data_IF_389363971220
#
_entry.id   IF_389363971220
#
_cell.length_a   1.000
_cell.length_b   1.000
_cell.length_c   1.000
_cell.angle_alpha   90.00
_cell.angle_beta   90.00
_cell.angle_gamma   90.00
#
_symmetry.space_group_name_H-M   'P 1'
#
loop_
_entity.id
_entity.type
_entity.pdbx_description
1 polymer ?
#
# COMPACT_ATOMS: atom_id res chain seq x y z
N UNK A 1 -13.73 22.45 12.94
CA UNK A 1 -13.66 21.04 13.14
C UNK A 1 -12.77 21.14 14.33
N UNK A 2 -13.50 20.24 15.75
CA UNK A 2 -12.69 20.04 16.43
C UNK A 2 -11.67 18.81 16.28
N UNK A 3 -10.56 18.58 16.30
CA UNK A 3 -9.66 17.53 15.60
C UNK A 3 -9.93 16.12 16.60
N UNK A 4 -10.51 16.46 17.10
CA UNK A 4 -11.09 14.49 17.86
C UNK A 4 -12.19 14.20 16.78
N UNK A 5 -12.94 15.07 16.30
CA UNK A 5 -13.99 14.40 14.87
C UNK A 5 -13.34 13.81 13.44
N UNK A 6 -12.04 14.72 13.15
CA UNK A 6 -11.06 14.36 11.72
C UNK A 6 -10.52 13.04 12.28
N UNK A 7 -9.91 12.91 13.57
CA UNK A 7 -9.30 11.50 13.91
C UNK A 7 -10.20 10.74 13.87
N UNK A 8 -11.39 10.57 14.60
CA UNK A 8 -12.77 9.47 14.46
C UNK A 8 -12.98 9.33 12.98
N UNK A 9 -13.27 10.23 12.40
CA UNK A 9 -13.89 9.50 10.84
C UNK A 9 -12.14 8.69 10.01
N UNK A 10 -11.12 9.30 10.38
CA UNK A 10 -10.18 8.92 9.82
C UNK A 10 -9.85 6.92 10.09
N UNK A 11 -9.90 6.79 11.63
CA UNK A 11 -9.58 6.09 12.40
C UNK A 11 -11.15 5.05 12.10
N UNK A 12 -12.14 5.41 12.07
CA UNK A 12 -13.28 4.27 11.68
C UNK A 12 -13.24 4.17 10.15
N UNK A 13 -13.02 5.30 9.26
CA UNK A 13 -12.65 4.98 7.73
C UNK A 13 -11.34 3.62 7.65
N UNK A 14 -10.28 4.06 8.18
CA UNK A 14 -8.87 2.65 7.84
C UNK A 14 -9.61 1.53 8.57
N UNK A 15 -10.28 1.14 9.85
CA UNK A 15 -10.92 0.14 10.08
C UNK A 15 -11.48 -0.61 9.36
N UNK A 16 -13.16 0.06 8.91
CA UNK A 16 -13.76 -0.52 8.01
C UNK A 16 -13.13 -0.68 6.66
N UNK A 17 -12.38 -0.03 5.98
CA UNK A 17 -11.69 -0.53 4.76
C UNK A 17 -11.06 -1.65 4.77
N UNK A 18 -10.17 -1.82 5.89
CA UNK A 18 -9.30 -2.80 5.82
C UNK A 18 -9.65 -4.37 6.23
N UNK A 19 -11.18 -4.21 7.17
CA UNK A 19 -11.95 -5.42 7.36
C UNK A 19 -12.58 -5.77 6.84
N UNK A 20 -13.13 -4.94 5.87
CA UNK A 20 -13.97 -5.08 4.39
C UNK A 20 -13.46 -5.81 3.50
N UNK A 21 -12.06 -5.65 2.95
CA UNK A 21 -10.58 -6.24 2.17
C UNK A 21 -10.42 -7.59 2.86
N UNK A 22 -10.58 -7.71 4.06
CA UNK A 22 -9.99 -9.08 4.93
C UNK A 22 -10.77 -9.98 4.50
N UNK A 23 -12.63 -9.85 4.97
CA UNK A 23 -13.34 -10.53 4.70
C UNK A 23 -13.46 -11.02 3.04
N UNK A 24 -13.18 -10.03 2.19
CA UNK A 24 -13.65 -10.65 0.73
C UNK A 24 -12.48 -11.53 0.42
N UNK A 25 -11.05 -10.98 1.03
CA UNK A 25 -9.83 -11.65 0.39
C UNK A 25 -9.54 -13.35 1.18
N UNK A 26 -10.25 -13.48 2.02
CA UNK A 26 -10.49 -14.70 3.01
C UNK A 26 -11.58 -15.64 2.03
N UNK A 27 -12.24 -14.74 1.30
CA UNK A 27 -13.82 -15.72 1.16
C UNK A 27 -13.49 -16.34 -0.37
N UNK A 28 -12.52 -15.03 -0.64
CA UNK A 28 -11.95 -15.24 -2.37
C UNK A 28 -11.35 -14.21 -2.80
N UNK A 29 -9.77 -15.15 -2.31
CA UNK A 29 -8.24 -14.40 -2.57
C UNK A 29 -8.15 -14.26 -4.10
N UNK A 30 -8.80 -14.46 -5.32
CA UNK A 30 -8.46 -13.62 -6.23
C UNK A 30 -9.14 -12.98 -7.02
N UNK A 31 -10.34 -12.32 -5.79
CA UNK A 31 -11.32 -10.88 -5.79
C UNK A 31 -9.84 -9.93 -5.34
N UNK A 32 -8.39 -10.50 -5.09
CA UNK A 32 -7.76 -9.11 -4.40
C UNK A 32 -7.97 -8.67 -5.58
N UNK A 33 -7.11 -8.36 -6.75
CA UNK A 33 -7.22 -7.60 -7.84
C UNK A 33 -8.13 -7.26 -8.02
N UNK A 34 -9.21 -7.18 -7.73
CA UNK A 34 -10.77 -6.53 -8.78
C UNK A 34 -10.48 -5.68 -7.33
N UNK A 35 -10.53 -5.62 -6.04
CA UNK A 35 -10.93 -5.16 -4.90
C UNK A 35 -10.30 -3.64 -5.04
N UNK A 36 -8.96 -3.99 -5.97
CA UNK A 36 -7.53 -2.87 -5.41
C UNK A 36 -8.30 -2.23 -6.73
N UNK A 37 -8.51 -2.75 -7.70
CA UNK A 37 -8.83 -1.93 -8.99
C UNK A 37 -10.42 -1.38 -8.95
N UNK A 38 -11.00 -1.88 -8.05
CA UNK A 38 -12.18 -0.96 -7.09
C UNK A 38 -12.17 -0.01 -6.32
N UNK A 39 -11.03 0.16 -5.47
CA UNK A 39 -10.63 1.30 -4.71
C UNK A 39 -9.97 2.40 -5.67
N UNK A 40 -8.93 1.88 -6.65
CA UNK A 40 -8.12 2.72 -7.67
C UNK A 40 -9.63 3.75 -8.31
N UNK A 41 -10.10 3.11 -8.59
CA UNK A 41 -11.52 3.59 -9.38
C UNK A 41 -12.27 4.62 -8.82
N UNK A 42 -12.52 4.21 -7.39
CA UNK A 42 -13.28 5.23 -6.46
C UNK A 42 -12.32 6.25 -5.78
N UNK A 43 -10.85 5.73 -5.61
CA UNK A 43 -10.14 7.10 -5.60
C UNK A 43 -10.02 8.50 -6.93
N UNK A 44 -10.11 7.50 -7.99
CA UNK A 44 -10.42 8.52 -9.32
C UNK A 44 -10.45 9.19 -9.71
N UNK A 45 -12.39 8.78 -9.16
CA UNK A 45 -13.87 8.90 -9.43
C UNK A 45 -13.73 10.27 -8.37
N UNK A 46 -13.49 10.14 -7.06
CA UNK A 46 -13.77 11.11 -6.09
C UNK A 46 -13.05 12.54 -6.12
N UNK A 47 -11.38 11.94 -7.10
CA UNK A 47 -10.26 12.86 -7.32
C UNK A 47 -11.02 13.69 -8.38
N UNK A 48 -11.68 13.13 -9.44
CA UNK A 48 -12.49 14.15 -9.93
C UNK A 48 -13.31 14.96 -9.84
N UNK A 49 -13.89 14.32 -9.07
CA UNK A 49 -15.68 14.98 -8.58
C UNK A 49 -14.97 16.41 -7.46
N UNK A 50 -13.78 16.02 -6.87
CA UNK A 50 -12.85 17.05 -5.95
C UNK A 50 -12.34 18.01 -7.20
N UNK A 51 -11.93 18.33 -8.17
CA UNK A 51 -11.22 18.85 -9.01
C UNK A 51 -12.29 20.30 -9.49
N UNK A 52 -11.85 21.25 -8.60
CA UNK A 52 -12.26 22.90 -8.46
C UNK A 52 -11.87 23.60 -10.08
N UNK A 53 -12.40 24.02 -10.79
CA UNK A 53 -11.70 25.02 -12.08
C UNK A 53 -10.75 25.74 -11.94
N UNK A 54 -10.46 26.11 -10.71
CA UNK A 54 -9.24 27.17 -10.78
C UNK A 54 -7.86 27.02 -10.69
N UNK A 55 -7.31 25.86 -10.48
CA UNK A 55 -6.19 25.21 -10.48
C UNK A 55 -5.61 24.53 -12.07
N UNK A 56 -5.51 25.59 -13.15
CA UNK A 56 -5.08 25.20 -14.27
C UNK A 56 -3.70 25.58 -14.73
N UNK A 57 -2.87 25.70 -13.84
CA UNK A 57 -1.34 26.09 -14.08
C UNK A 57 -0.22 25.25 -13.77
N UNK A 58 0.13 24.37 -14.09
CA UNK A 58 1.07 22.83 -13.82
C UNK A 58 2.14 23.66 -13.54
N UNK A 59 3.19 23.75 -12.35
CA UNK A 59 4.26 23.59 -12.52
C UNK A 59 4.88 22.72 -12.22
N UNK A 60 4.77 21.24 -12.18
CA UNK A 60 5.46 20.47 -12.16
C UNK A 60 6.24 19.68 -13.16
N UNK A 61 7.24 19.10 -13.32
CA UNK A 61 7.72 18.35 -14.76
C UNK A 61 7.14 17.28 -14.79
N UNK A 62 6.49 17.13 -16.00
CA UNK A 62 5.39 15.50 -16.11
C UNK A 62 6.64 14.70 -16.31
N UNK A 63 7.94 14.25 -15.94
CA UNK A 63 8.49 13.28 -15.64
C UNK A 63 8.58 12.59 -14.06
N UNK A 64 8.85 13.86 -12.99
CA UNK A 64 8.52 13.23 -11.81
C UNK A 64 7.38 12.77 -11.40
N UNK A 65 5.83 13.39 -11.89
CA UNK A 65 4.86 12.96 -11.85
C UNK A 65 4.56 11.62 -12.26
N UNK A 66 5.13 11.32 -13.64
CA UNK A 66 5.03 9.83 -14.13
C UNK A 66 5.73 8.76 -12.82
N UNK A 67 6.97 9.54 -12.72
CA UNK A 67 7.60 8.38 -11.56
C UNK A 67 7.01 7.57 -10.33
N UNK A 68 6.18 9.08 -10.31
CA UNK A 68 5.21 8.77 -9.18
C UNK A 68 4.25 7.97 -8.96
N UNK A 69 3.56 7.75 -10.45
CA UNK A 69 2.56 6.92 -10.54
C UNK A 69 2.98 5.38 -11.27
N UNK A 70 4.03 5.34 -11.47
CA UNK A 70 4.84 4.15 -11.74
C UNK A 70 5.35 3.48 -10.25
N UNK A 71 5.78 4.06 -9.27
CA UNK A 71 6.49 3.74 -8.60
C UNK A 71 5.23 3.45 -7.39
N UNK A 72 4.02 4.23 -7.48
CA UNK A 72 2.39 3.59 -6.89
C UNK A 72 1.78 2.65 -7.11
N UNK A 73 1.75 2.40 -8.85
CA UNK A 73 1.34 1.17 -9.30
C UNK A 73 1.99 -0.14 -8.95
N UNK A 74 3.76 0.19 -8.66
CA UNK A 74 4.88 -1.40 -8.90
C UNK A 74 4.34 -1.66 -7.36
N UNK A 75 3.90 -0.26 -6.64
CA UNK A 75 3.78 -0.92 -5.03
C UNK A 75 2.51 -1.62 -4.84
N UNK A 76 1.66 -1.49 -5.59
CA UNK A 76 0.05 -1.66 -5.34
C UNK A 76 0.07 -3.29 -6.19
N UNK A 77 0.54 -3.35 -6.97
CA UNK A 77 0.75 -4.71 -7.53
C UNK A 77 1.05 -5.99 -7.00
N UNK A 78 2.57 -5.48 -6.28
CA UNK A 78 3.30 -6.02 -5.51
C UNK A 78 2.86 -6.26 -4.08
N UNK A 79 2.31 -5.62 -3.49
CA UNK A 79 1.63 -6.09 -2.42
C UNK A 79 0.44 -7.21 -2.54
N UNK A 80 -0.60 -6.69 -3.65
CA UNK A 80 -1.59 -8.06 -4.30
C UNK A 80 -0.48 -9.31 -4.32
N UNK A 81 0.45 -9.06 -4.93
CA UNK A 81 1.30 -10.16 -5.23
C UNK A 81 1.57 -11.17 -4.20
N UNK A 82 2.29 -10.34 -2.52
CA UNK A 82 2.27 -10.98 -1.33
C UNK A 82 1.17 -12.22 -1.19
N UNK A 83 -0.21 -11.51 -1.20
CA UNK A 83 -1.02 -13.16 -0.88
C UNK A 83 -1.16 -13.90 -1.43
N UNK A 84 -0.46 -14.14 -2.81
CA UNK A 84 -0.29 -15.37 -3.71
C UNK A 84 0.87 -16.17 -2.97
N UNK A 85 2.45 -15.17 -2.09
CA UNK A 85 3.03 -15.55 -1.47
C UNK A 85 3.14 -16.48 -0.18
N UNK A 86 1.83 -17.13 0.06
CA UNK A 86 1.26 -18.07 1.30
C UNK A 86 1.73 -16.73 2.60
N UNK A 87 1.94 -15.66 2.50
CA UNK A 87 1.92 -14.48 3.76
C UNK A 87 0.79 -14.64 3.78
N UNK A 88 0.02 -14.99 5.27
CA UNK A 88 -1.62 -14.59 5.77
C UNK A 88 -1.24 -12.93 5.75
N UNK A 89 -2.99 -12.99 5.79
CA UNK A 89 -2.85 -11.64 5.48
C UNK A 89 -3.07 -10.48 6.86
N UNK A 90 -3.38 -11.09 7.99
CA UNK A 90 -2.99 -10.74 9.23
C UNK A 90 -1.37 -10.61 9.64
N UNK A 91 -0.82 -10.89 9.22
CA UNK A 91 0.86 -11.07 9.42
C UNK A 91 1.25 -9.70 8.12
N UNK A 92 0.69 -9.77 6.83
CA UNK A 92 0.61 -8.36 6.13
C UNK A 92 0.60 -6.98 7.15
N UNK A 93 -1.08 -7.11 7.19
CA UNK A 93 -1.24 -5.66 8.39
C UNK A 93 -0.41 -5.48 9.48
N UNK A 94 0.46 -6.74 9.86
CA UNK A 94 1.33 -5.94 10.87
C UNK A 94 2.73 -5.45 9.98
N UNK A 95 3.32 -6.01 9.45
CA UNK A 95 4.51 -5.63 8.60
C UNK A 95 3.83 -4.16 8.06
N UNK A 96 2.76 -4.05 7.21
CA UNK A 96 2.16 -2.68 6.51
C UNK A 96 2.39 -1.70 7.53
N UNK A 97 2.23 -1.69 8.70
CA UNK A 97 2.44 -1.08 10.38
C UNK A 97 3.80 -0.09 10.23
N UNK A 98 4.74 -1.12 9.90
CA UNK A 98 6.25 -0.72 9.31
C UNK A 98 6.23 0.30 8.58
N UNK A 99 5.07 0.61 7.75
CA UNK A 99 5.33 1.77 6.67
C UNK A 99 5.72 3.27 7.47
N UNK A 100 5.07 3.62 8.91
CA UNK A 100 5.66 4.88 9.82
C UNK A 100 7.38 4.50 9.79
N UNK A 101 7.55 3.79 10.91
CA UNK A 101 9.46 3.49 10.54
C UNK A 101 10.00 3.80 8.95
N UNK A 102 9.61 3.28 8.25
CA UNK A 102 10.03 3.34 6.61
C UNK A 102 10.28 4.45 6.20
N UNK A 103 8.99 5.49 6.65
CA UNK A 103 8.99 6.60 6.03
C UNK A 103 9.85 7.96 6.67
N UNK A 104 9.65 7.33 8.30
CA UNK A 104 10.84 7.96 9.15
C UNK A 104 12.22 8.00 8.51
N UNK A 105 12.64 6.73 8.29
CA UNK A 105 13.71 6.51 7.63
C UNK A 105 14.55 7.36 6.32
N UNK A 106 13.56 7.01 5.66
CA UNK A 106 13.91 7.12 3.93
C UNK A 106 13.88 9.22 4.25
N UNK A 107 12.63 9.40 4.90
CA UNK A 107 12.85 11.13 5.14
C UNK A 107 13.97 11.85 5.85
N UNK A 108 14.22 11.25 6.74
CA UNK A 108 15.62 11.34 7.70
C UNK A 108 16.82 11.42 6.24
N UNK A 109 16.97 9.87 5.75
CA UNK A 109 17.94 9.96 4.74
C UNK A 109 18.10 11.13 3.87
N UNK A 110 16.88 11.43 3.06
CA UNK A 110 16.99 11.94 1.89
C UNK A 110 17.05 13.33 2.67
N UNK A 111 16.29 13.88 3.87
CA UNK A 111 16.30 15.78 3.95
C UNK A 111 17.37 15.90 5.11
N UNK A 112 18.09 14.70 5.04
CA UNK A 112 18.91 15.02 6.44
C UNK A 112 18.69 15.78 7.89
N UNK A 113 17.30 16.14 7.76
CA UNK A 113 17.05 16.24 9.42
C UNK A 113 16.53 15.64 9.94
N UNK A 114 16.91 15.64 11.38
CA UNK A 114 16.79 14.97 12.64
C UNK A 114 15.44 14.29 12.82
N UNK A 115 14.49 13.44 13.36
CA UNK A 115 13.70 13.29 13.79
C UNK A 115 13.01 13.42 14.68
N UNK A 116 11.77 14.23 14.95
CA UNK A 116 11.76 14.43 16.32
C UNK A 116 11.60 13.12 17.34
N UNK A 117 11.80 13.12 19.16
CA UNK A 117 12.09 12.37 19.56
C UNK A 117 10.47 11.26 19.81
N UNK A 118 9.33 12.04 19.55
CA UNK A 118 8.56 11.04 19.92
C UNK A 118 8.01 10.00 18.96
N UNK A 119 8.24 10.35 17.32
CA UNK A 119 8.23 9.97 16.20
C UNK A 119 9.64 8.73 16.44
N UNK A 120 10.43 8.60 16.88
CA UNK A 120 11.88 8.01 17.26
C UNK A 120 11.28 6.72 17.76
N UNK A 121 10.65 7.06 19.01
CA UNK A 121 10.63 6.28 20.03
C UNK A 121 9.20 5.02 19.62
N UNK A 122 8.28 5.94 18.98
CA UNK A 122 7.14 5.23 18.29
C UNK A 122 7.69 4.21 17.40
N UNK A 123 8.21 4.79 16.25
CA UNK A 123 9.22 4.00 14.87
C UNK A 123 9.89 2.79 15.90
N UNK A 124 10.64 2.71 16.97
CA UNK A 124 11.41 1.86 17.49
C UNK A 124 10.68 1.09 18.05
N UNK A 125 9.16 1.31 19.06
CA UNK A 125 7.97 0.18 19.17
C UNK A 125 7.76 -0.35 18.02
N UNK A 126 7.10 0.22 17.48
CA UNK A 126 6.68 -0.45 15.89
C UNK A 126 7.49 -1.75 15.32
N UNK A 127 8.99 -1.18 15.30
CA UNK A 127 9.80 -2.07 14.44
C UNK A 127 9.96 -3.30 15.20
N UNK A 128 10.05 -3.44 17.06
CA UNK A 128 10.10 -4.04 17.52
C UNK A 128 8.91 -5.44 17.75
N UNK A 129 7.88 -4.22 18.14
CA UNK A 129 6.32 -5.40 17.46
C UNK A 129 6.09 -6.02 16.35
N UNK A 130 6.63 -5.39 15.25
CA UNK A 130 6.82 -6.53 13.65
C UNK A 130 7.79 -7.49 13.52
N UNK A 131 8.87 -7.21 14.77
CA UNK A 131 10.01 -8.36 14.62
C UNK A 131 9.40 -9.53 15.61
N UNK A 132 8.55 -9.01 16.30
CA UNK A 132 8.18 -10.04 17.18
C UNK A 132 7.26 -11.24 16.73
N UNK A 133 6.36 -10.62 15.67
CA UNK A 133 5.09 -10.96 15.47
C UNK A 133 5.63 -11.88 14.23
N UNK A 134 6.72 -11.40 13.00
CA UNK A 134 7.02 -11.87 11.76
C UNK A 134 7.79 -13.28 12.82
N UNK A 135 9.14 -13.06 13.80
CA UNK A 135 9.12 -14.28 13.83
C UNK A 135 8.33 -15.17 14.73
N UNK A 136 7.10 -14.97 15.44
CA UNK A 136 5.89 -16.04 15.72
C UNK A 136 5.75 -16.69 14.44
N UNK A 137 5.25 -15.98 13.26
CA UNK A 137 4.44 -16.90 12.15
C UNK A 137 5.93 -17.60 11.52
N UNK A 138 7.18 -16.81 11.60
CA UNK A 138 7.77 -18.09 10.71
C UNK A 138 8.14 -19.69 11.65
N UNK A 139 8.04 -19.35 12.59
CA UNK A 139 8.13 -20.42 13.54
C UNK A 139 6.76 -21.55 12.89
N UNK A 140 5.56 -20.96 12.76
CA UNK A 140 4.42 -21.81 12.30
C UNK A 140 4.87 -22.51 11.37
N UNK A 141 5.07 -21.83 10.20
CA UNK A 141 5.46 -22.02 9.02
C UNK A 141 6.68 -22.52 8.21
N UNK A 142 7.81 -22.75 9.34
CA UNK A 142 8.90 -23.90 9.39
C UNK A 142 8.39 -25.20 9.65
N UNK A 143 7.52 -25.10 10.76
CA UNK A 143 6.87 -26.75 10.53
C UNK A 143 6.38 -27.31 9.61
N UNK A 144 5.67 -26.47 8.96
CA UNK A 144 4.96 -27.13 7.48
C UNK A 144 5.42 -27.18 6.44
N UNK A 145 6.56 -27.93 6.43
CA UNK A 145 7.53 -28.19 5.45
C UNK A 145 7.31 -28.07 4.04
N UNK A 146 7.44 -27.27 3.49
CA UNK A 146 7.66 -27.07 1.83
C UNK A 146 6.92 -25.38 1.23
N UNK A 147 6.78 -24.74 2.11
CA UNK A 147 5.97 -23.03 1.92
C UNK A 147 7.36 -22.03 2.85
N UNK A 148 7.76 -22.23 3.46
CA UNK A 148 9.24 -21.70 4.06
C UNK A 148 9.30 -20.55 3.35
N UNK A 149 10.06 -20.90 1.65
CA UNK A 149 10.73 -19.90 0.97
C UNK A 149 9.69 -18.77 -0.15
N UNK A 150 8.40 -19.34 -0.27
CA UNK A 150 7.58 -18.81 -0.83
C UNK A 150 7.22 -17.94 0.30
N UNK A 151 6.79 -17.75 1.51
CA UNK A 151 6.78 -17.28 2.65
C UNK A 151 8.00 -15.96 3.15
N UNK A 152 8.74 -15.90 2.94
CA UNK A 152 10.26 -15.28 2.65
C UNK A 152 10.27 -14.52 1.94
N UNK A 153 10.10 -14.77 0.27
CA UNK A 153 10.08 -13.97 -0.63
C UNK A 153 8.80 -12.98 -0.71
N UNK A 154 7.84 -13.50 -0.18
CA UNK A 154 6.69 -12.50 0.33
C UNK A 154 7.06 -11.53 1.34
N UNK A 155 7.76 -11.89 2.36
CA UNK A 155 7.76 -10.45 3.74
C UNK A 155 9.17 -9.69 3.14
N UNK A 156 10.13 -10.54 2.13
CA UNK A 156 11.15 -10.01 1.32
C UNK A 156 10.40 -8.70 0.34
N UNK A 157 9.47 -9.18 0.11
CA UNK A 157 8.61 -8.21 -1.13
C UNK A 157 7.83 -7.08 -0.09
N UNK A 158 7.00 -7.89 0.72
CA UNK A 158 6.44 -6.49 1.45
C UNK A 158 7.25 -5.34 2.05
N UNK A 159 9.13 -6.20 2.59
CA UNK A 159 9.68 -4.80 3.01
C UNK A 159 10.20 -4.01 2.20
N UNK A 160 10.11 -4.29 0.81
CA UNK A 160 10.23 -3.61 -0.50
C UNK A 160 9.23 -2.68 -0.72
N UNK A 161 7.87 -3.37 -0.77
CA UNK A 161 7.11 -2.62 -0.60
C UNK A 161 6.63 -1.50 0.16
N UNK A 162 6.94 -1.51 1.19
CA UNK A 162 7.02 -0.40 2.48
C UNK A 162 8.58 0.70 2.15
N UNK A 163 9.61 0.66 1.59
CA UNK A 163 10.66 1.74 0.86
C UNK A 163 9.72 2.26 0.32
N UNK A 164 9.64 1.66 -0.94
CA UNK A 164 8.81 2.08 -2.14
C UNK A 164 7.54 3.04 -1.86
N UNK A 165 6.43 2.57 -1.37
CA UNK A 165 5.57 3.06 -0.75
C UNK A 165 5.72 4.63 0.13
N UNK A 166 7.53 4.74 0.92
CA UNK A 166 7.49 5.86 1.83
C UNK A 166 8.65 6.88 0.85
N UNK A 167 9.46 6.29 -0.63
CA UNK A 167 9.52 7.49 -1.26
C UNK A 167 8.10 8.27 -1.75
N UNK A 168 6.93 7.02 -2.49
CA UNK A 168 6.21 7.79 -2.58
C UNK A 168 5.45 8.93 -1.98
N UNK A 169 5.81 8.77 -1.03
CA UNK A 169 4.93 9.48 0.19
C UNK A 169 6.17 10.57 0.63
N UNK A 170 7.21 10.39 0.67
CA UNK A 170 8.13 11.69 0.41
C UNK A 170 7.84 12.21 -0.79
N UNK A 171 7.60 12.17 -1.83
CA UNK A 171 7.29 12.34 -3.30
C UNK A 171 6.17 13.31 -3.15
N UNK A 172 4.90 12.97 -2.43
CA UNK A 172 4.17 13.78 -2.64
C UNK A 172 4.45 14.90 -1.67
N UNK A 173 4.92 14.77 -0.48
CA UNK A 173 4.94 16.23 0.53
C UNK A 173 5.80 16.81 -0.37
N UNK A 174 6.61 16.41 -0.98
CA UNK A 174 7.38 17.76 -2.09
C UNK A 174 7.07 18.06 -2.78
N UNK A 175 5.69 17.53 -3.67
CA UNK A 175 4.82 18.01 -4.74
C UNK A 175 3.47 18.55 -3.92
N UNK A 176 4.33 19.89 -2.84
CA UNK A 176 2.82 20.56 -2.57
C UNK A 176 2.40 21.99 -3.43
N UNK A 177 1.17 20.97 -4.39
CA UNK A 177 0.95 21.79 -5.99
C UNK A 177 -0.66 21.15 -5.61
N UNK A 178 -1.77 21.75 -5.98
CA UNK A 178 -2.92 22.05 -6.09
C UNK A 178 -3.26 21.12 -7.42
N UNK A 179 -4.53 20.28 -7.50
CA UNK A 179 -5.18 19.57 -8.64
C UNK A 179 -4.70 19.73 -9.93
N UNK A 180 -3.78 19.28 -10.77
CA UNK A 180 -3.75 20.44 -12.31
C UNK A 180 -4.25 19.38 -12.50
N UNK A 181 -4.26 19.33 -14.56
CA UNK A 181 -4.62 18.53 -15.35
C UNK A 181 -3.81 17.23 -15.62
N UNK A 182 -2.45 17.07 -14.98
CA UNK A 182 -1.46 16.22 -14.81
C UNK A 182 -2.47 15.06 -13.73
N UNK A 183 -3.34 15.48 -12.98
CA UNK A 183 -4.23 14.89 -12.01
C UNK A 183 -5.23 13.83 -12.82
N UNK A 184 -5.90 14.01 -14.10
CA UNK A 184 -6.44 13.87 -14.82
C UNK A 184 -6.05 12.68 -15.39
N UNK A 185 -4.88 13.43 -15.95
CA UNK A 185 -3.71 12.27 -16.90
C UNK A 185 -3.37 11.20 -16.34
N UNK A 186 -2.55 11.59 -14.91
CA UNK A 186 -2.27 10.36 -14.01
C UNK A 186 -3.55 9.33 -13.60
N UNK A 187 -5.15 9.84 -13.43
CA UNK A 187 -6.11 8.86 -12.79
C UNK A 187 -6.22 8.55 -14.38
N UNK A 188 -6.47 8.77 -15.46
CA UNK A 188 -6.79 8.25 -16.41
C UNK A 188 -5.58 7.20 -17.10
N UNK A 189 -3.99 7.33 -16.77
CA UNK A 189 -2.93 6.52 -17.07
C UNK A 189 -2.96 5.14 -15.51
N UNK A 190 -3.34 5.62 -14.46
CA UNK A 190 -3.81 4.52 -13.25
C UNK A 190 -4.99 3.58 -13.92
N UNK A 191 -6.08 4.16 -14.27
CA UNK A 191 -7.26 4.04 -14.62
C UNK A 191 -7.00 2.54 -16.14
N UNK A 192 -6.51 3.05 -16.83
CA UNK A 192 -5.88 2.06 -17.65
C UNK A 192 -4.79 0.84 -17.85
N UNK A 193 -3.64 1.72 -16.52
CA UNK A 193 -2.80 0.56 -16.31
C UNK A 193 -3.33 -0.75 -15.70
N UNK A 194 -4.32 -0.04 -14.29
CA UNK A 194 -5.05 -1.02 -13.95
C UNK A 194 -6.24 -2.01 -14.36
N UNK A 195 -6.91 -1.60 -15.59
CA UNK A 195 -7.13 -2.17 -16.61
C UNK A 195 -6.75 -3.68 -17.09
N UNK A 196 -5.34 -2.59 -17.61
CA UNK A 196 -4.76 -3.71 -18.25
C UNK A 196 -3.77 -5.01 -17.05
N UNK A 197 -3.61 -4.79 -16.49
CA UNK A 197 -3.14 -5.18 -14.92
C UNK A 197 -4.34 -6.28 -14.80
N UNK A 198 -5.49 -5.65 -14.88
CA UNK A 198 -6.80 -6.57 -14.49
C UNK A 198 -7.25 -8.23 -15.77
N UNK A 199 -6.46 -7.00 -16.92
CA UNK A 199 -6.76 -8.04 -17.98
C UNK A 199 -5.58 -9.06 -18.17
N UNK A 200 -4.70 -8.91 -17.89
CA UNK A 200 -3.17 -9.34 -17.62
C UNK A 200 -2.91 -10.70 -16.70
N UNK A 201 -3.65 -10.43 -15.70
CA UNK A 201 -3.71 -11.39 -14.63
C UNK A 201 -5.18 -12.17 -14.44
N UNK A 202 -6.14 -11.64 -14.59
CA UNK A 202 -7.16 -12.53 -15.50
C UNK A 202 -6.91 -13.92 -15.92
N UNK A 203 -6.27 -13.34 -17.45
CA UNK A 203 -5.72 -14.51 -18.38
C UNK A 203 -4.99 -15.21 -17.88
N UNK A 204 -3.53 -14.94 -16.73
CA UNK A 204 -3.08 -15.96 -15.91
C UNK A 204 -3.30 -16.04 -15.04
N UNK A 205 -4.50 -16.89 -14.65
CA UNK A 205 -5.44 -17.89 -13.90
C UNK A 205 -4.38 -17.79 -12.71
N UNK A 206 -5.30 -16.60 -11.67
CA UNK A 206 -4.10 -16.62 -10.31
C UNK A 206 -4.68 -17.80 -9.42
N UNK A 207 -4.23 -19.31 -9.27
CA UNK A 207 -4.89 -19.83 -8.43
C UNK A 207 -4.60 -19.47 -6.96
N UNK A 208 -5.61 -19.42 -6.22
CA UNK A 208 -5.83 -19.28 -4.76
C UNK A 208 -5.03 -20.85 -4.36
N UNK A 209 -4.64 -20.34 -3.13
CA UNK A 209 -3.59 -21.82 -2.74
C UNK A 209 -5.55 -22.14 -1.65
N UNK A 210 -6.18 -23.06 -2.28
CA UNK A 210 -7.02 -23.63 -1.02
C UNK A 210 -6.38 -24.15 0.51
N UNK A 211 -7.38 -22.98 1.25
CA UNK A 211 -7.14 -23.67 2.80
C UNK A 211 -7.85 -24.85 2.85
N UNK A 212 -7.70 -25.99 3.33
CA UNK A 212 -8.28 -27.09 4.46
C UNK A 212 -9.17 -26.28 4.77
N UNK A 213 -10.42 -26.23 4.96
CA UNK A 213 -11.31 -26.31 6.03
C UNK A 213 -10.97 -27.27 7.46
N UNK A 214 -11.09 -26.32 8.25
CA UNK A 214 -11.18 -27.38 9.31
C UNK A 214 -12.36 -27.13 9.73
#
# INVERSE_FOLDING_TARGET
MSSTRIISKVFVGCCLSTTFMEIIVVNKPDAANLVTFSQFLSIALQGLLTMRESVLSPNIPLKHYLILICLFFATSVANNYVYTLHVPSTLHMIIRSAASPASMLVSWYVKRKKPKLNSLIGSIIITFGVFIATYGDATIIEKRQGKFFQWCMGVILLLMTLISGAFTGLQQEIFKNSITIYHIVGSVLVFIGTYFYFDFFYNMKQHPVKYKKK
#
